data_IF_292529914207
#
_entry.id   IF_292529914207
#
_cell.length_a   1.000
_cell.length_b   1.000
_cell.length_c   1.000
_cell.angle_alpha   90.00
_cell.angle_beta   90.00
_cell.angle_gamma   90.00
#
_symmetry.space_group_name_H-M   'P 1'
#
loop_
_entity.id
_entity.type
_entity.pdbx_description
1 polymer ?
#
# COMPACT_ATOMS: atom_id res chain seq x y z
N UNK A 1 31.44 15.03 -34.65
CA UNK A 1 30.47 15.45 -33.73
C UNK A 1 28.98 15.70 -34.29
N UNK A 2 28.17 14.76 -33.74
CA UNK A 2 26.72 15.41 -35.12
C UNK A 2 26.10 16.54 -34.05
N UNK A 3 26.29 17.76 -34.89
CA UNK A 3 25.80 18.65 -34.90
C UNK A 3 24.26 18.87 -34.10
N UNK A 4 23.81 19.53 -32.62
CA UNK A 4 22.52 19.59 -32.87
C UNK A 4 21.95 20.77 -34.22
N UNK A 5 21.12 20.34 -34.81
CA UNK A 5 19.89 20.57 -36.25
C UNK A 5 19.92 21.91 -36.29
N UNK A 6 20.06 22.47 -35.13
CA UNK A 6 19.08 23.95 -35.28
C UNK A 6 19.58 25.16 -34.12
N UNK A 7 20.27 26.31 -34.66
CA UNK A 7 20.85 27.30 -33.86
C UNK A 7 19.84 27.92 -32.92
N UNK A 8 19.21 27.95 -33.52
CA UNK A 8 17.76 28.76 -32.44
C UNK A 8 17.69 27.68 -31.18
N UNK A 9 17.74 28.61 -29.85
CA UNK A 9 17.42 28.37 -28.76
C UNK A 9 16.04 27.19 -28.11
N UNK A 10 15.41 28.07 -29.23
CA UNK A 10 13.49 26.97 -28.71
C UNK A 10 13.59 26.05 -29.93
N UNK A 11 14.05 26.25 -30.81
CA UNK A 11 13.61 24.73 -31.54
C UNK A 11 14.59 23.86 -31.31
N UNK A 12 15.80 24.58 -30.78
CA UNK A 12 16.70 23.30 -30.00
C UNK A 12 15.87 22.15 -29.04
N UNK A 13 15.41 23.82 -27.86
CA UNK A 13 14.72 22.78 -26.59
C UNK A 13 13.42 21.65 -27.05
N UNK A 14 12.49 22.36 -28.34
CA UNK A 14 11.88 21.64 -28.85
C UNK A 14 11.93 20.47 -29.56
N UNK A 15 12.98 20.13 -30.43
CA UNK A 15 13.41 19.09 -30.80
C UNK A 15 14.05 18.24 -30.00
N UNK A 16 14.85 18.47 -28.92
CA UNK A 16 14.81 17.97 -27.99
C UNK A 16 14.03 16.80 -26.87
N UNK A 17 13.00 18.18 -26.35
CA UNK A 17 11.80 17.28 -25.77
C UNK A 17 11.02 16.49 -27.11
N UNK A 18 11.13 16.68 -27.98
CA UNK A 18 9.99 15.83 -28.88
C UNK A 18 11.12 14.11 -29.30
N UNK A 19 12.69 14.45 -29.53
CA UNK A 19 13.71 13.72 -29.51
C UNK A 19 13.41 12.25 -28.14
N UNK A 20 13.03 13.21 -26.68
CA UNK A 20 12.78 12.35 -25.31
C UNK A 20 11.20 11.60 -25.87
N UNK A 21 10.49 12.15 -25.97
CA UNK A 21 9.31 11.39 -26.53
C UNK A 21 9.34 10.30 -27.07
N UNK A 22 10.00 10.68 -28.10
CA UNK A 22 10.05 9.54 -29.63
C UNK A 22 11.29 8.57 -28.81
N UNK A 23 12.18 9.02 -28.51
CA UNK A 23 12.97 7.88 -27.50
C UNK A 23 13.33 7.62 -26.33
N UNK A 24 11.86 7.42 -25.56
CA UNK A 24 12.08 7.55 -23.97
C UNK A 24 12.81 6.62 -23.54
N UNK A 25 12.86 5.08 -23.88
CA UNK A 25 13.70 4.42 -23.50
C UNK A 25 15.15 4.56 -23.42
N UNK A 26 15.68 5.23 -24.65
CA UNK A 26 17.35 5.60 -24.91
C UNK A 26 17.29 6.47 -24.13
N UNK A 27 16.56 7.60 -23.71
CA UNK A 27 16.83 8.92 -22.69
C UNK A 27 16.59 8.20 -21.35
N UNK A 28 15.92 7.83 -20.99
CA UNK A 28 16.22 6.63 -19.37
C UNK A 28 17.20 5.95 -19.37
N UNK A 29 17.54 5.17 -20.45
CA UNK A 29 18.91 4.36 -20.19
C UNK A 29 19.93 4.73 -20.05
N UNK A 30 20.16 6.21 -21.16
CA UNK A 30 21.31 7.41 -20.62
C UNK A 30 20.98 7.40 -19.40
N UNK A 31 20.36 7.97 -18.53
CA UNK A 31 20.17 8.88 -17.52
C UNK A 31 20.24 7.79 -16.54
N UNK A 32 20.08 6.70 -16.27
CA UNK A 32 20.13 5.98 -15.47
C UNK A 32 21.96 5.43 -15.80
N UNK A 33 22.54 5.55 -16.60
CA UNK A 33 23.99 5.21 -16.96
C UNK A 33 24.75 6.50 -16.14
N UNK A 34 24.00 7.73 -16.56
CA UNK A 34 24.47 8.73 -15.73
C UNK A 34 24.63 8.94 -14.35
N UNK A 35 23.41 8.25 -13.62
CA UNK A 35 23.05 8.05 -12.16
C UNK A 35 24.45 7.65 -11.79
N UNK A 36 24.71 6.24 -12.31
CA UNK A 36 25.02 5.42 -12.13
C UNK A 36 26.57 5.50 -11.74
N UNK A 37 27.42 6.59 -12.57
CA UNK A 37 29.23 7.36 -12.89
C UNK A 37 28.66 8.55 -12.44
N UNK A 38 27.87 9.04 -11.67
CA UNK A 38 27.55 10.49 -10.86
C UNK A 38 26.52 10.23 -9.63
N UNK A 39 26.87 9.24 -8.77
CA UNK A 39 26.27 9.21 -7.94
C UNK A 39 25.56 10.43 -6.88
N UNK A 40 27.58 11.16 -6.68
CA UNK A 40 26.91 12.05 -5.48
C UNK A 40 26.63 13.60 -6.10
N UNK A 41 27.36 14.03 -7.45
CA UNK A 41 26.83 14.77 -8.49
C UNK A 41 25.15 14.71 -8.02
N UNK A 42 24.35 13.39 -8.75
CA UNK A 42 23.14 13.96 -8.43
C UNK A 42 22.08 13.94 -7.43
N UNK A 43 22.84 13.29 -6.36
CA UNK A 43 22.11 13.22 -5.00
C UNK A 43 22.34 14.55 -3.92
N UNK A 44 23.78 15.39 -4.34
CA UNK A 44 23.68 17.00 -4.17
C UNK A 44 22.78 17.86 -5.11
N UNK A 45 22.44 17.49 -6.11
CA UNK A 45 21.47 18.22 -7.27
C UNK A 45 20.54 17.93 -6.56
N UNK A 46 19.62 16.68 -6.25
CA UNK A 46 18.74 16.18 -5.38
C UNK A 46 18.46 17.34 -4.26
N UNK A 47 19.11 17.16 -3.10
CA UNK A 47 19.76 17.83 -1.99
C UNK A 47 19.12 19.59 -2.61
N UNK A 48 19.86 20.17 -3.19
CA UNK A 48 20.15 21.48 -3.55
C UNK A 48 18.23 21.53 -3.95
N UNK A 49 18.00 21.12 -4.89
CA UNK A 49 16.53 20.84 -5.42
C UNK A 49 15.28 20.92 -4.23
N UNK A 50 15.63 19.94 -3.22
CA UNK A 50 14.48 19.83 -2.26
C UNK A 50 15.11 20.98 -1.16
N UNK A 51 15.95 21.42 -0.77
CA UNK A 51 15.95 22.62 -0.07
C UNK A 51 15.35 23.90 -0.80
N UNK A 52 15.62 24.31 -1.57
CA UNK A 52 14.90 25.36 -3.24
C UNK A 52 13.39 25.33 -2.94
N UNK A 53 12.98 23.60 -2.70
CA UNK A 53 11.53 23.93 -2.97
C UNK A 53 10.57 22.78 -2.17
N UNK A 54 11.40 23.09 -0.40
CA UNK A 54 10.88 22.55 0.53
C UNK A 54 9.52 22.88 0.75
N UNK A 55 9.02 24.13 0.80
CA UNK A 55 7.54 24.78 0.86
C UNK A 55 6.70 24.30 -0.03
N UNK A 56 7.34 24.33 -1.11
CA UNK A 56 6.06 23.76 -2.30
C UNK A 56 5.68 22.44 -2.01
N UNK A 57 6.89 21.59 -1.91
CA UNK A 57 6.36 20.08 -1.69
C UNK A 57 5.78 19.81 -0.47
N UNK A 58 6.16 20.39 0.92
CA UNK A 58 5.54 20.34 1.89
C UNK A 58 4.20 20.60 1.46
N UNK A 59 3.37 21.90 1.31
CA UNK A 59 2.20 21.96 0.96
C UNK A 59 1.70 21.35 -0.41
N UNK A 60 2.29 20.60 -1.49
CA UNK A 60 1.83 19.75 -2.37
C UNK A 60 1.47 18.22 -1.63
N UNK A 61 2.60 17.89 -0.59
CA UNK A 61 2.17 16.44 0.07
C UNK A 61 1.34 16.79 0.98
N UNK A 62 0.66 17.56 1.88
CA UNK A 62 0.20 17.96 2.37
C UNK A 62 -1.18 17.88 2.30
N UNK A 63 -1.65 19.09 1.16
CA UNK A 63 -3.04 18.52 -0.04
C UNK A 63 -2.55 17.20 -0.22
N UNK A 64 -2.03 16.35 -0.88
CA UNK A 64 -2.27 14.78 -0.81
C UNK A 64 -2.89 14.12 -0.29
N UNK A 65 -1.74 13.90 1.18
CA UNK A 65 -2.14 13.31 1.97
C UNK A 65 -3.64 13.70 2.70
N UNK A 66 -4.10 15.10 2.66
CA UNK A 66 -5.78 15.34 3.04
C UNK A 66 -6.68 14.85 2.00
N UNK A 67 -6.39 14.77 0.82
CA UNK A 67 -7.13 14.22 -0.31
C UNK A 67 -7.29 12.76 -0.36
N UNK A 68 -6.31 12.17 0.44
CA UNK A 68 -5.99 10.90 0.61
C UNK A 68 -5.74 10.33 1.62
N UNK A 69 -6.69 10.48 2.71
CA UNK A 69 -6.41 9.68 4.06
C UNK A 69 -6.61 8.60 4.16
N UNK A 70 -6.90 7.22 3.12
CA UNK A 70 -7.00 6.57 3.08
C UNK A 70 -5.79 5.59 2.41
N UNK A 71 -4.56 6.07 2.06
CA UNK A 71 -3.26 6.09 1.58
C UNK A 71 -2.30 6.34 2.64
N UNK A 72 -2.70 7.58 3.21
CA UNK A 72 -1.81 7.34 4.46
C UNK A 72 -1.97 6.43 5.49
N UNK A 73 -3.66 5.81 5.82
CA UNK A 73 -3.78 5.11 6.92
C UNK A 73 -2.90 3.60 6.39
N UNK A 74 -3.22 3.39 4.86
CA UNK A 74 -2.80 1.89 4.67
C UNK A 74 -0.87 1.96 5.07
N UNK A 75 -0.57 3.43 4.69
CA UNK A 75 1.29 3.54 4.34
C UNK A 75 1.61 3.44 6.02
N UNK A 76 0.51 4.07 7.12
CA UNK A 76 0.86 4.02 8.34
C UNK A 76 1.38 2.52 8.95
N UNK A 77 -0.07 1.71 8.46
CA UNK A 77 -0.14 0.48 9.17
C UNK A 77 0.93 -0.09 8.46
N UNK A 78 1.39 -0.04 7.30
CA UNK A 78 2.39 -1.10 6.71
C UNK A 78 4.03 -0.57 7.33
N UNK A 79 3.91 0.77 7.53
CA UNK A 79 4.96 0.75 8.83
C UNK A 79 5.21 0.32 9.75
N UNK A 80 3.58 0.31 11.15
CA UNK A 80 3.79 -0.47 11.80
C UNK A 80 4.31 -1.51 12.26
N UNK A 81 3.32 -2.37 10.87
CA UNK A 81 3.78 -3.81 10.50
C UNK A 81 5.28 -4.06 10.36
N UNK A 82 5.96 -3.37 9.62
CA UNK A 82 7.60 -3.64 9.79
C UNK A 82 8.23 -3.36 10.65
N UNK A 83 7.49 -2.40 11.22
CA UNK A 83 8.38 -2.33 12.90
C UNK A 83 8.54 -3.36 13.80
N UNK A 84 7.58 -4.15 13.77
CA UNK A 84 7.12 -5.32 14.39
C UNK A 84 7.46 -6.38 13.75
N UNK A 85 8.27 -6.40 12.96
CA UNK A 85 8.71 -7.60 11.77
C UNK A 85 7.73 -8.67 11.36
N UNK A 86 6.08 -8.12 11.39
CA UNK A 86 5.11 -8.66 10.87
C UNK A 86 5.42 -8.43 9.32
N UNK A 87 5.23 -9.69 9.11
CA UNK A 87 4.91 -10.18 7.29
C UNK A 87 3.48 -10.00 6.88
N UNK A 88 3.94 -8.83 5.73
CA UNK A 88 2.41 -8.64 4.78
C UNK A 88 2.15 -7.04 4.88
N UNK A 89 1.42 -6.91 3.93
CA UNK A 89 1.05 -5.25 3.73
C UNK A 89 -0.88 -5.44 3.06
N UNK A 90 -0.93 -4.66 3.03
CA UNK A 90 -2.13 -3.74 2.46
C UNK A 90 -2.18 -2.57 1.72
N UNK A 91 -2.88 -2.43 0.34
CA UNK A 91 -3.22 -1.09 -0.19
C UNK A 91 -4.35 -0.66 0.61
N UNK A 92 -4.72 0.91 0.08
CA UNK A 92 -6.00 1.42 0.53
C UNK A 92 -7.14 0.81 -0.47
N UNK A 93 -6.91 0.54 -1.68
CA UNK A 93 -8.20 -0.24 -2.38
C UNK A 93 -9.13 -1.55 -1.51
N UNK A 94 -7.83 -2.10 -1.11
CA UNK A 94 -7.77 -3.21 -0.09
C UNK A 94 -8.57 -2.74 0.62
N UNK A 95 -8.33 -2.27 1.36
CA UNK A 95 -9.00 -1.30 2.34
C UNK A 95 -10.43 -0.85 2.45
N UNK A 96 -10.66 -0.09 1.46
CA UNK A 96 -11.64 0.50 1.04
C UNK A 96 -13.04 -0.69 0.64
N UNK A 97 -12.48 -1.41 -0.82
CA UNK A 97 -13.66 -2.82 -0.78
C UNK A 97 -13.77 -3.70 0.53
N UNK A 98 -12.71 -4.08 1.59
CA UNK A 98 -12.97 -4.92 2.71
C UNK A 98 -13.69 -4.27 3.60
N UNK A 99 -13.92 -2.40 4.34
CA UNK A 99 -15.08 -1.59 4.26
C UNK A 99 -16.32 -1.86 3.65
N UNK A 100 -16.18 -1.94 2.47
CA UNK A 100 -17.06 -1.85 1.64
C UNK A 100 -18.37 -3.57 1.99
N UNK A 101 -17.55 -4.38 1.74
CA UNK A 101 -17.90 -5.98 2.58
C UNK A 101 -18.66 -6.22 3.87
N UNK A 102 -17.76 -4.91 4.54
CA UNK A 102 -18.87 -5.20 5.78
C UNK A 102 -20.01 -3.98 6.02
N UNK A 103 -20.38 -3.41 4.79
CA UNK A 103 -21.31 -2.34 4.86
C UNK A 103 -20.80 -1.38 5.41
N UNK A 104 -19.83 -0.76 5.99
CA UNK A 104 -19.49 0.25 6.31
C UNK A 104 -19.49 0.25 7.89
N UNK A 105 -19.80 -0.77 8.35
CA UNK A 105 -20.04 -1.31 9.94
C UNK A 105 -18.64 -1.69 10.47
N UNK A 106 -19.10 -1.94 11.73
CA UNK A 106 -17.94 -2.54 12.69
C UNK A 106 -18.09 -3.93 12.60
N UNK A 107 -17.20 -4.38 12.67
CA UNK A 107 -17.08 -6.01 12.19
C UNK A 107 -17.37 -6.86 13.88
N UNK A 108 -17.55 -6.54 14.30
CA UNK A 108 -17.90 -6.75 15.69
C UNK A 108 -19.27 -6.39 16.59
N UNK A 109 -19.84 -5.11 16.73
CA UNK A 109 -20.74 -4.23 17.05
C UNK A 109 -21.51 -4.21 16.20
N UNK A 110 -21.62 -4.18 14.74
CA UNK A 110 -22.19 -3.75 13.78
C UNK A 110 -22.59 -2.56 14.08
N UNK A 111 -22.28 -1.24 14.12
CA UNK A 111 -22.69 -0.03 14.43
C UNK A 111 -22.39 0.61 13.29
N UNK A 112 -22.63 1.42 12.63
CA UNK A 112 -21.89 2.71 11.81
C UNK A 112 -21.18 3.68 12.31
N UNK A 113 -19.63 3.35 12.34
CA UNK A 113 -18.59 4.42 12.54
C UNK A 113 -17.61 4.85 12.34
N UNK A 114 -16.71 5.88 12.35
CA UNK A 114 -15.32 5.72 11.94
C UNK A 114 -14.71 4.61 11.72
N UNK A 115 -14.59 3.86 10.93
CA UNK A 115 -13.73 2.44 11.24
C UNK A 115 -12.19 2.82 11.28
N UNK A 116 -11.56 1.86 12.29
CA UNK A 116 -10.31 1.69 11.66
C UNK A 116 -9.59 0.22 11.58
N UNK A 117 -8.35 0.45 11.22
CA UNK A 117 -8.25 -1.07 11.36
C UNK A 117 -7.56 -1.55 11.80
N UNK A 118 -7.88 -2.89 12.55
CA UNK A 118 -8.00 -4.03 13.52
C UNK A 118 -7.03 -5.22 12.60
N UNK A 119 -6.37 -5.74 13.46
CA UNK A 119 -5.94 -7.08 13.13
C UNK A 119 -6.73 -7.96 13.75
N UNK A 120 -7.11 -8.91 13.14
CA UNK A 120 -8.13 -10.81 13.74
C UNK A 120 -6.65 -11.05 14.27
N UNK A 121 -5.59 -11.58 14.40
CA UNK A 121 -4.05 -11.98 15.03
C UNK A 121 -3.34 -10.82 15.40
N UNK A 122 -3.14 -10.60 16.53
CA UNK A 122 -2.73 -8.76 16.82
C UNK A 122 -0.94 -8.81 16.15
N UNK A 123 -0.42 -7.97 15.81
CA UNK A 123 1.30 -8.16 15.16
C UNK A 123 1.76 -8.38 16.97
N UNK A 124 1.48 -8.32 18.22
CA UNK A 124 2.14 -8.21 18.98
C UNK A 124 2.25 -9.90 19.76
N UNK A 125 1.31 -10.61 18.72
CA UNK A 125 0.93 -11.96 18.98
C UNK A 125 1.35 -13.52 17.64
N UNK A 126 2.30 -12.30 16.65
CA UNK A 126 2.76 -13.05 15.23
C UNK A 126 1.94 -12.89 13.95
N UNK A 127 0.51 -12.29 14.39
CA UNK A 127 -0.41 -11.62 13.00
C UNK A 127 0.46 -11.09 12.07
N UNK A 128 -0.11 -11.00 10.92
CA UNK A 128 0.17 -11.28 9.65
C UNK A 128 -0.28 -9.40 9.49
N UNK A 129 0.05 -8.37 8.35
CA UNK A 129 -0.48 -7.53 7.98
C UNK A 129 -0.90 -7.63 6.68
N UNK A 130 -1.46 -8.92 6.19
CA UNK A 130 -2.21 -9.06 5.31
C UNK A 130 -3.76 -8.77 5.08
N UNK A 131 -4.12 -8.43 4.00
CA UNK A 131 -5.57 -8.33 4.13
C UNK A 131 -6.60 -9.11 4.44
N UNK A 132 -6.28 -10.14 4.82
CA UNK A 132 -7.15 -11.57 5.68
C UNK A 132 -6.78 -11.63 6.86
N UNK A 133 -5.95 -11.00 7.39
CA UNK A 133 -6.03 -10.67 9.02
C UNK A 133 -6.40 -8.96 9.36
N UNK A 134 -6.69 -8.56 8.52
CA UNK A 134 -7.02 -7.31 8.67
C UNK A 134 -8.91 -7.31 8.98
N UNK A 135 -9.90 -6.38 9.64
CA UNK A 135 -10.53 -6.09 10.00
C UNK A 135 -11.44 -4.42 10.01
N UNK A 136 -12.43 -4.25 9.77
CA UNK A 136 -12.48 -2.53 9.97
C UNK A 136 -13.16 -2.81 11.28
N UNK A 137 -13.06 -1.98 12.25
CA UNK A 137 -13.63 -2.15 13.41
C UNK A 137 -13.99 -0.53 14.24
N UNK A 138 -14.83 -0.13 14.84
CA UNK A 138 -14.75 1.05 15.24
C UNK A 138 -14.21 1.15 16.22
N UNK A 139 -13.62 2.24 17.00
CA UNK A 139 -12.70 2.73 18.03
C UNK A 139 -13.00 2.07 19.12
N UNK A 140 -13.73 2.36 19.51
CA UNK A 140 -14.43 1.43 21.25
C UNK A 140 -14.11 0.03 21.08
N UNK A 141 -14.23 -0.92 20.01
CA UNK A 141 -13.98 -2.34 19.70
C UNK A 141 -12.36 -3.09 19.60
N UNK A 142 -12.03 -1.70 18.93
CA UNK A 142 -10.60 -2.04 18.74
C UNK A 142 -9.77 -1.67 20.50
N UNK A 143 -10.08 -0.97 20.92
CA UNK A 143 -9.75 -0.12 22.09
C UNK A 143 -9.99 -1.65 23.15
N UNK A 144 -10.93 -1.96 23.08
CA UNK A 144 -11.73 -2.96 24.25
C UNK A 144 -10.42 -4.32 23.82
N UNK A 145 -10.65 -4.74 22.27
CA UNK A 145 -9.56 -5.93 21.88
C UNK A 145 -8.76 -6.07 22.52
N UNK A 146 -7.74 -4.87 22.30
CA UNK A 146 -6.02 -4.36 22.61
C UNK A 146 -5.17 -5.72 22.07
N UNK A 147 -5.20 -6.45 22.91
CA UNK A 147 -4.13 -7.67 22.32
C UNK A 147 -4.52 -9.11 21.97
N UNK A 148 -5.81 -9.10 22.38
CA UNK A 148 -6.97 -10.71 22.17
C UNK A 148 -6.75 -10.77 20.57
N UNK A 149 -6.97 -12.37 20.56
CA UNK A 149 -7.05 -12.38 19.27
C UNK A 149 -8.93 -12.46 18.87
N UNK A 150 -9.36 -12.29 17.79
CA UNK A 150 -10.49 -12.03 16.76
C UNK A 150 -11.49 -13.00 17.42
N UNK A 151 -11.44 -14.24 18.18
CA UNK A 151 -11.93 -15.30 18.56
C UNK A 151 -12.43 -14.86 20.16
N UNK A 152 -10.57 -14.64 20.85
CA UNK A 152 -11.07 -14.39 21.89
C UNK A 152 -11.70 -13.38 22.27
N UNK A 153 -11.66 -12.25 21.56
CA UNK A 153 -12.67 -10.97 21.82
C UNK A 153 -14.11 -10.98 21.54
N UNK A 154 -14.34 -11.83 20.38
CA UNK A 154 -15.83 -12.46 19.94
C UNK A 154 -16.49 -13.00 21.21
N UNK A 155 -15.93 -14.39 21.89
CA UNK A 155 -16.28 -14.90 23.18
C UNK A 155 -16.51 -14.16 24.38
N UNK A 156 -15.59 -13.00 24.50
CA UNK A 156 -15.10 -12.20 25.39
C UNK A 156 -16.87 -11.37 25.45
N UNK A 157 -17.25 -10.59 24.17
CA UNK A 157 -18.08 -9.75 24.03
C UNK A 157 -19.63 -10.50 24.36
N UNK A 158 -19.38 -11.89 23.52
CA UNK A 158 -21.00 -13.04 23.92
C UNK A 158 -21.10 -12.76 25.94
N UNK A 159 -20.28 -13.74 26.82
CA UNK A 159 -19.91 -13.37 27.72
C UNK A 159 -20.48 -12.04 28.63
N UNK A 160 -20.11 -10.98 27.81
CA UNK A 160 -20.64 -9.79 28.23
C UNK A 160 -22.16 -8.99 28.04
N UNK A 161 -22.77 -10.64 27.43
CA UNK A 161 -24.18 -10.03 26.82
C UNK A 161 -23.95 -8.80 25.88
N UNK A 162 -23.13 -8.67 25.39
CA UNK A 162 -23.02 -7.78 23.99
C UNK A 162 -23.35 -8.48 22.89
N UNK A 163 -24.04 -7.52 22.09
CA UNK A 163 -24.11 -7.71 20.56
C UNK A 163 -22.83 -7.85 19.91
N UNK A 164 -22.82 -9.53 19.34
CA UNK A 164 -21.58 -9.83 18.32
C UNK A 164 -22.54 -10.13 16.81
N UNK A 165 -21.93 -9.20 15.76
CA UNK A 165 -21.90 -9.04 14.27
C UNK A 165 -21.26 -10.62 14.17
N UNK A 166 -21.84 -11.52 13.22
CA UNK A 166 -21.13 -12.73 12.64
C UNK A 166 -20.02 -12.68 12.01
N UNK A 167 -19.02 -13.56 12.15
CA UNK A 167 -18.08 -13.36 11.20
C UNK A 167 -18.46 -13.39 9.95
N UNK A 168 -18.25 -12.42 8.82
CA UNK A 168 -18.30 -12.61 7.38
C UNK A 168 -17.57 -13.19 6.57
N UNK A 169 -17.63 -14.48 6.48
CA UNK A 169 -16.96 -15.86 5.36
C UNK A 169 -16.80 -14.64 4.38
N UNK A 170 -15.00 -14.22 4.14
CA UNK A 170 -14.79 -13.81 2.92
C UNK A 170 -15.35 -14.42 1.57
N UNK A 171 -16.11 -14.01 0.83
CA UNK A 171 -15.98 -14.45 -0.35
C UNK A 171 -14.63 -14.44 -1.14
N UNK A 172 -14.13 -15.38 -1.27
CA UNK A 172 -12.92 -15.31 -2.00
C UNK A 172 -13.24 -14.88 -3.22
N UNK A 173 -12.42 -13.81 -3.53
CA UNK A 173 -12.78 -12.98 -5.09
C UNK A 173 -12.11 -14.18 -6.22
N UNK A 174 -13.04 -14.78 -6.69
CA UNK A 174 -12.62 -15.55 -7.73
C UNK A 174 -11.46 -15.59 -8.90
N UNK A 175 -11.00 -14.78 -8.40
CA UNK A 175 -9.35 -14.20 -9.53
C UNK A 175 -8.09 -14.86 -8.64
N UNK A 176 -8.47 -15.32 -7.97
CA UNK A 176 -7.23 -16.00 -7.33
C UNK A 176 -6.92 -17.51 -6.96
N UNK A 177 -7.70 -18.30 -8.03
CA UNK A 177 -7.59 -19.71 -8.06
C UNK A 177 -6.86 -20.39 -8.91
N UNK A 178 -6.27 -19.61 -10.35
CA UNK A 178 -5.50 -20.23 -11.12
C UNK A 178 -4.05 -20.50 -10.46
N UNK A 179 -3.25 -21.59 -9.81
CA UNK A 179 -1.86 -21.34 -9.79
C UNK A 179 -1.90 -22.33 -8.68
N UNK A 180 -2.21 -23.79 -8.91
CA UNK A 180 -2.01 -24.78 -8.48
C UNK A 180 -2.57 -26.18 -8.71
N UNK A 181 -2.22 -26.06 -10.47
CA UNK A 181 -3.14 -27.42 -10.74
C UNK A 181 -1.56 -28.12 -12.19
N UNK A 182 -0.99 -28.83 -12.02
CA UNK A 182 0.17 -29.09 -12.25
C UNK A 182 0.80 -30.38 -12.43
N UNK A 183 0.26 -31.69 -12.71
CA UNK A 183 0.49 -32.87 -13.27
C UNK A 183 1.28 -33.75 -11.95
N UNK A 184 0.46 -34.70 -11.35
CA UNK A 184 1.26 -35.87 -11.53
C UNK A 184 1.23 -36.14 -12.63
N UNK A 185 2.24 -36.97 -13.25
CA UNK A 185 1.80 -38.24 -14.08
C UNK A 185 3.19 -39.27 -13.28
N UNK A 186 2.46 -40.15 -13.14
CA UNK A 186 3.38 -41.47 -13.16
C UNK A 186 3.59 -42.11 -14.17
N UNK A 187 4.94 -42.59 -13.72
CA UNK A 187 5.89 -43.10 -14.38
C UNK A 187 6.76 -44.25 -14.28
N UNK A 188 6.32 -45.32 -13.81
CA UNK A 188 6.90 -46.71 -13.30
C UNK A 188 7.85 -47.43 -14.99
N UNK A 189 8.95 -48.06 -14.50
CA UNK A 189 9.49 -49.09 -15.47
C UNK A 189 10.86 -48.44 -16.05
N UNK A 190 11.95 -48.97 -15.32
CA UNK A 190 12.95 -49.77 -15.52
C UNK A 190 13.97 -49.89 -14.63
#
# INVERSE_FOLDING_TARGET
MIGVPYADPERRRAYGRDWIRRNAEKARAAMRRWRQRHPDQHAAEGRAYYARNKKRLDLRNSAYNRANPEVVRAKWQNYRARRAAAQGSFTAKQWLELVAQYHRRCAYCGEQAILVVEHRVPLSRGGTNNINNILPACRPCNSRKHRLSDDEFRTRMRQHGRRVRPVLRMALCPKHEKHQSGDQQDGEHA
#
